data_IF_930683554463
#
_entry.id   IF_930683554463
#
_cell.length_a   1.000
_cell.length_b   1.000
_cell.length_c   1.000
_cell.angle_alpha   90.00
_cell.angle_beta   90.00
_cell.angle_gamma   90.00
#
_symmetry.space_group_name_H-M   'P 1'
#
loop_
_entity.id
_entity.type
_entity.pdbx_description
1 polymer ?
#
# COMPACT_ATOMS: atom_id res chain seq x y z
N UNK A 1 27.86 43.92 8.89
CA UNK A 1 27.83 43.43 7.44
C UNK A 1 27.73 42.01 7.66
N UNK A 2 26.86 41.63 7.48
CA UNK A 2 26.50 39.81 7.56
C UNK A 2 24.94 39.46 6.66
N UNK A 3 24.89 39.52 5.08
CA UNK A 3 23.93 38.87 4.43
C UNK A 3 22.44 38.76 5.29
N UNK A 4 21.86 39.11 4.60
CA UNK A 4 20.25 39.13 3.93
C UNK A 4 20.13 37.90 3.14
N UNK A 5 19.45 37.01 4.13
CA UNK A 5 19.24 35.90 3.22
C UNK A 5 18.06 36.13 2.93
N UNK A 6 17.80 36.35 1.79
CA UNK A 6 16.47 36.91 0.59
C UNK A 6 15.95 35.15 0.40
N UNK A 7 14.94 34.38 1.24
CA UNK A 7 14.11 33.55 1.10
C UNK A 7 12.80 33.99 0.54
N UNK A 8 13.08 33.63 -1.19
CA UNK A 8 12.31 33.93 -1.90
C UNK A 8 11.26 32.96 -1.68
N UNK A 9 10.40 33.18 -0.83
CA UNK A 9 8.84 31.96 -0.38
C UNK A 9 7.96 32.61 -1.38
N UNK A 10 8.09 31.34 -2.65
CA UNK A 10 7.18 31.24 -3.59
C UNK A 10 6.00 30.44 -3.27
N UNK A 11 5.21 31.73 -2.33
CA UNK A 11 3.72 31.51 -2.52
C UNK A 11 3.03 29.86 -2.67
N UNK A 12 2.14 29.14 -2.02
CA UNK A 12 1.66 28.02 -1.56
C UNK A 12 0.60 28.23 -3.11
N UNK A 13 -0.13 29.21 -3.39
CA UNK A 13 -1.43 29.82 -4.02
C UNK A 13 -1.64 29.31 -5.58
N UNK A 14 -0.84 28.36 -6.40
CA UNK A 14 -0.83 28.18 -7.60
C UNK A 14 -1.66 26.46 -7.63
N UNK A 15 -1.43 26.09 -6.78
CA UNK A 15 -2.65 24.86 -6.53
C UNK A 15 -3.88 24.86 -7.14
N UNK A 16 -4.93 25.99 -6.55
CA UNK A 16 -6.36 25.99 -6.79
C UNK A 16 -6.75 26.65 -8.65
N UNK A 17 -5.46 27.49 -9.03
CA UNK A 17 -5.70 27.95 -10.53
C UNK A 17 -5.34 26.91 -11.60
N UNK A 18 -4.69 25.99 -11.49
CA UNK A 18 -4.39 25.05 -12.28
C UNK A 18 -5.74 23.80 -12.03
N UNK A 19 -6.16 23.37 -11.32
CA UNK A 19 -7.74 23.23 -10.84
C UNK A 19 -9.03 23.67 -11.68
N UNK A 20 -8.71 24.91 -11.47
CA UNK A 20 -9.99 25.83 -12.41
C UNK A 20 -9.45 26.41 -13.83
N UNK A 21 -8.09 25.99 -14.02
CA UNK A 21 -8.27 26.14 -15.66
C UNK A 21 -8.51 24.85 -16.35
N UNK A 22 -8.23 23.37 -15.55
CA UNK A 22 -8.08 21.69 -15.87
C UNK A 22 -9.82 22.26 -16.23
N UNK A 23 -10.90 22.75 -15.43
CA UNK A 23 -12.27 22.39 -15.11
C UNK A 23 -13.08 23.27 -16.80
N UNK A 24 -12.22 24.26 -16.73
CA UNK A 24 -13.02 25.36 -17.95
C UNK A 24 -12.16 24.59 -19.28
N UNK A 25 -11.33 24.09 -19.40
CA UNK A 25 -10.60 23.32 -20.60
C UNK A 25 -11.41 22.00 -21.15
N UNK A 26 -11.71 21.18 -19.70
CA UNK A 26 -12.70 19.87 -19.92
C UNK A 26 -13.87 20.75 -19.67
N UNK A 27 -14.94 21.42 -19.85
CA UNK A 27 -16.10 22.23 -20.02
C UNK A 27 -16.04 22.40 -21.22
N UNK A 28 -15.31 23.21 -21.90
CA UNK A 28 -15.31 23.74 -23.62
C UNK A 28 -14.81 22.88 -24.32
N UNK A 29 -13.79 21.48 -24.09
CA UNK A 29 -14.12 20.00 -24.57
C UNK A 29 -15.72 19.86 -24.73
N UNK A 30 -16.02 19.53 -23.66
CA UNK A 30 -17.44 18.98 -23.52
C UNK A 30 -18.75 19.73 -24.62
N UNK A 31 -18.39 20.70 -24.69
CA UNK A 31 -19.17 22.17 -25.34
C UNK A 31 -18.74 21.56 -26.69
N UNK A 32 -17.63 21.61 -27.24
CA UNK A 32 -17.42 21.16 -28.62
C UNK A 32 -17.68 19.93 -29.33
N UNK A 33 -17.73 18.70 -28.39
CA UNK A 33 -18.36 17.42 -28.19
C UNK A 33 -19.48 17.26 -28.54
N UNK A 34 -20.84 18.36 -27.87
CA UNK A 34 -21.55 18.20 -28.01
C UNK A 34 -22.29 18.79 -29.35
N UNK A 35 -21.77 20.16 -29.94
CA UNK A 35 -21.97 20.38 -31.55
C UNK A 35 -21.63 19.55 -32.29
N UNK A 36 -20.50 18.66 -32.16
CA UNK A 36 -20.68 17.87 -33.41
C UNK A 36 -21.18 16.57 -33.38
N UNK A 37 -21.78 15.75 -32.04
CA UNK A 37 -22.78 15.38 -32.15
C UNK A 37 -24.66 15.63 -32.78
N UNK A 38 -24.54 16.81 -32.61
CA UNK A 38 -25.83 17.64 -33.32
C UNK A 38 -25.40 17.49 -34.56
N UNK A 39 -24.50 17.85 -35.25
CA UNK A 39 -23.73 17.97 -36.53
C UNK A 39 -24.49 16.39 -37.28
N UNK A 40 -23.13 15.51 -36.98
CA UNK A 40 -24.35 14.09 -36.59
C UNK A 40 -25.55 13.41 -37.17
N UNK A 41 -26.63 14.62 -36.46
CA UNK A 41 -28.02 14.03 -36.77
C UNK A 41 -28.39 13.43 -35.46
N UNK A 42 -27.89 13.34 -34.39
CA UNK A 42 -28.01 12.23 -33.23
C UNK A 42 -29.14 13.47 -32.84
N UNK A 43 -30.57 12.24 -32.17
CA UNK A 43 -31.30 12.51 -31.51
C UNK A 43 -30.85 13.73 -30.07
N UNK A 44 -31.72 14.77 -29.92
CA UNK A 44 -30.64 15.36 -28.75
C UNK A 44 -30.59 15.02 -27.73
N UNK A 45 -32.13 14.07 -27.14
CA UNK A 45 -32.06 13.04 -26.18
C UNK A 45 -30.61 12.80 -26.50
N UNK A 46 -30.37 12.16 -27.18
CA UNK A 46 -29.31 11.03 -26.92
C UNK A 46 -27.80 11.71 -26.82
N UNK A 47 -27.44 13.04 -27.47
CA UNK A 47 -26.53 13.49 -27.68
C UNK A 47 -26.35 13.99 -26.21
N UNK A 48 -27.34 15.32 -25.37
CA UNK A 48 -27.28 14.95 -23.83
C UNK A 48 -26.94 14.02 -23.14
N UNK A 49 -27.49 13.10 -23.07
CA UNK A 49 -27.31 11.98 -22.21
C UNK A 49 -26.02 11.41 -21.90
N UNK A 50 -25.02 11.31 -23.73
CA UNK A 50 -23.36 10.82 -23.63
C UNK A 50 -22.82 11.98 -23.23
N UNK A 51 -23.13 13.37 -23.22
CA UNK A 51 -22.60 14.31 -22.79
C UNK A 51 -22.24 14.54 -21.44
N UNK A 52 -23.77 13.87 -20.66
CA UNK A 52 -24.00 14.27 -19.24
C UNK A 52 -23.11 12.67 -18.36
N UNK A 53 -22.49 11.82 -19.19
CA UNK A 53 -22.66 10.50 -18.82
C UNK A 53 -20.56 10.89 -18.77
N UNK A 54 -20.10 11.67 -19.56
CA UNK A 54 -18.94 11.79 -19.91
C UNK A 54 -18.13 12.96 -18.76
N UNK A 55 -19.14 13.91 -18.38
CA UNK A 55 -19.53 14.79 -17.73
C UNK A 55 -18.58 14.06 -16.23
N UNK A 56 -19.83 13.22 -15.60
CA UNK A 56 -19.91 12.40 -14.31
C UNK A 56 -18.59 11.81 -14.41
N UNK A 57 -18.33 10.74 -15.40
CA UNK A 57 -17.27 10.26 -15.46
C UNK A 57 -15.91 10.84 -15.39
N UNK A 58 -15.81 12.10 -15.87
CA UNK A 58 -14.74 12.80 -16.07
C UNK A 58 -14.24 13.81 -14.76
N UNK A 59 -15.47 13.99 -14.10
CA UNK A 59 -15.26 15.15 -12.85
C UNK A 59 -14.53 13.73 -11.99
N UNK A 60 -15.20 12.20 -12.21
CA UNK A 60 -14.39 11.58 -10.57
C UNK A 60 -13.28 11.55 -10.50
N UNK A 61 -12.26 11.66 -11.21
CA UNK A 61 -10.81 12.14 -11.72
C UNK A 61 -10.61 13.47 -10.51
N UNK A 62 -11.35 14.65 -11.22
CA UNK A 62 -11.06 15.73 -10.51
C UNK A 62 -11.51 15.64 -9.27
N UNK A 63 -12.40 15.31 -8.59
CA UNK A 63 -12.99 15.04 -6.87
C UNK A 63 -12.25 14.48 -6.39
N UNK A 64 -11.81 13.41 -7.18
CA UNK A 64 -10.82 12.22 -6.54
C UNK A 64 -9.20 12.45 -5.85
N UNK A 65 -8.54 13.27 -7.01
CA UNK A 65 -7.18 14.24 -7.12
C UNK A 65 -7.11 14.70 -5.75
N UNK A 66 -7.81 15.44 -4.66
CA UNK A 66 -7.97 16.07 -3.65
C UNK A 66 -7.59 15.23 -2.61
N UNK A 67 -8.11 13.76 -2.33
CA UNK A 67 -7.94 12.91 -1.60
C UNK A 67 -6.34 12.26 -1.62
N UNK A 68 -5.52 13.45 -0.87
CA UNK A 68 -4.66 12.34 -1.07
C UNK A 68 -4.83 11.38 0.47
N UNK A 69 -4.88 10.36 0.63
CA UNK A 69 -4.88 9.09 1.53
C UNK A 69 -3.69 9.36 2.19
N UNK A 70 -3.71 10.18 3.19
CA UNK A 70 -2.56 10.66 4.36
C UNK A 70 -2.10 8.86 4.47
N UNK A 71 -1.58 8.78 4.29
CA UNK A 71 -0.62 7.14 4.90
C UNK A 71 0.62 7.26 5.23
N UNK A 72 1.18 8.79 5.30
CA UNK A 72 2.48 9.26 5.51
C UNK A 72 1.96 9.62 7.18
N UNK A 73 1.58 9.56 7.79
CA UNK A 73 1.38 9.90 8.87
C UNK A 73 1.64 9.17 10.20
N UNK A 74 0.82 7.87 9.68
CA UNK A 74 1.20 6.35 10.40
C UNK A 74 2.72 6.04 10.22
N UNK A 75 3.36 6.43 9.83
CA UNK A 75 4.69 5.47 9.36
C UNK A 75 5.96 6.10 9.95
N UNK A 76 6.14 7.14 10.48
CA UNK A 76 7.51 7.83 11.54
C UNK A 76 6.89 8.01 12.77
N UNK A 77 5.77 8.08 13.42
CA UNK A 77 5.26 8.26 14.75
C UNK A 77 5.67 6.83 15.57
N UNK A 78 5.27 5.58 14.35
CA UNK A 78 5.35 4.22 15.21
C UNK A 78 6.49 3.86 15.08
N UNK A 79 7.92 4.03 14.82
CA UNK A 79 8.82 3.93 14.91
C UNK A 79 9.62 4.07 15.82
N UNK A 80 9.31 5.12 16.37
CA UNK A 80 10.32 5.79 17.79
C UNK A 80 9.71 5.18 18.88
N UNK A 81 8.27 5.32 19.31
CA UNK A 81 7.76 3.84 20.15
C UNK A 81 8.21 2.45 20.34
N UNK A 82 8.08 1.95 19.15
CA UNK A 82 8.47 0.38 19.29
C UNK A 82 9.83 -0.12 19.89
N UNK A 83 11.12 1.23 19.14
CA UNK A 83 12.01 0.57 19.96
C UNK A 83 12.13 0.62 21.65
N UNK A 84 11.27 1.52 22.06
CA UNK A 84 11.22 2.09 23.34
C UNK A 84 10.64 0.67 24.09
N UNK A 85 9.94 0.33 23.64
CA UNK A 85 8.61 -1.03 24.15
C UNK A 85 9.55 -2.04 24.42
N UNK A 86 10.41 -2.56 22.88
CA UNK A 86 11.24 -3.64 22.75
C UNK A 86 12.72 -3.77 24.11
N UNK A 87 12.65 -2.57 24.37
CA UNK A 87 13.96 -2.90 25.48
C UNK A 87 13.21 -2.89 26.71
N UNK A 88 12.10 -2.31 26.71
CA UNK A 88 11.44 -2.48 28.25
C UNK A 88 10.85 -3.88 28.68
N UNK A 89 10.91 -4.58 27.40
CA UNK A 89 9.84 -5.78 27.80
C UNK A 89 11.22 -6.72 27.76
N UNK A 90 12.15 -6.51 27.07
CA UNK A 90 13.51 -7.60 27.87
C UNK A 90 14.12 -7.65 28.75
N UNK A 91 13.61 -6.74 29.52
CA UNK A 91 13.99 -6.65 30.76
C UNK A 91 13.36 -7.35 31.81
N UNK A 92 11.94 -7.07 31.33
CA UNK A 92 11.10 -7.51 32.41
C UNK A 92 11.11 -9.14 32.10
N UNK A 93 11.39 -9.62 30.83
CA UNK A 93 11.23 -11.50 30.51
C UNK A 93 12.82 -12.16 30.88
N UNK A 94 14.13 -11.13 31.74
CA UNK A 94 14.66 -11.79 32.26
C UNK A 94 14.51 -12.19 33.42
N UNK A 95 13.87 -13.35 33.47
CA UNK A 95 13.93 -14.16 34.41
C UNK A 95 15.30 -14.50 35.14
N UNK A 96 15.59 -13.61 36.41
CA UNK A 96 16.56 -14.99 37.11
C UNK A 96 16.24 -16.15 36.98
N UNK A 97 16.68 -17.18 36.49
CA UNK A 97 16.77 -18.55 36.54
C UNK A 97 16.95 -18.97 38.77
N UNK A 98 16.52 -18.73 39.34
CA UNK A 98 17.04 -19.22 40.37
C UNK A 98 17.41 -20.98 40.23
N UNK A 99 18.53 -21.19 40.23
CA UNK A 99 18.35 -22.68 40.45
C UNK A 99 17.50 -23.76 41.15
N UNK A 100 16.31 -24.17 40.31
CA UNK A 100 15.56 -24.71 41.34
C UNK A 100 16.40 -25.69 41.97
N UNK A 101 16.46 -25.96 42.98
CA UNK A 101 17.89 -26.84 43.90
C UNK A 101 17.07 -28.19 43.57
N UNK A 102 15.99 -28.87 43.53
CA UNK A 102 15.51 -30.05 43.58
C UNK A 102 14.49 -30.77 42.24
N UNK A 103 14.76 -30.68 41.11
CA UNK A 103 14.03 -31.43 40.05
C UNK A 103 14.43 -32.18 39.62
N UNK A 104 14.25 -33.43 40.39
CA UNK A 104 14.46 -35.03 40.04
C UNK A 104 13.80 -35.53 38.85
N UNK A 105 14.35 -35.53 37.86
CA UNK A 105 14.44 -36.26 36.11
C UNK A 105 13.15 -35.66 35.95
N UNK A 106 12.90 -34.30 35.50
CA UNK A 106 11.98 -33.66 34.67
C UNK A 106 11.74 -34.37 33.01
N UNK A 107 13.37 -34.16 32.83
CA UNK A 107 12.90 -34.83 31.19
C UNK A 107 12.91 -36.23 30.99
N UNK A 108 12.68 -36.99 31.64
CA UNK A 108 11.90 -37.78 31.21
C UNK A 108 10.16 -38.31 30.91
N UNK A 109 9.50 -37.09 31.42
CA UNK A 109 8.14 -37.07 31.73
C UNK A 109 7.98 -36.12 30.01
N UNK A 110 8.63 -35.71 29.76
CA UNK A 110 7.88 -34.64 28.56
C UNK A 110 7.72 -35.19 27.28
N UNK A 111 7.11 -36.17 26.83
CA UNK A 111 7.12 -36.71 25.33
C UNK A 111 7.08 -35.47 24.41
N UNK A 112 7.78 -34.87 23.68
CA UNK A 112 7.30 -33.86 22.65
C UNK A 112 6.72 -34.33 21.37
N UNK A 113 5.88 -35.07 22.02
CA UNK A 113 5.05 -35.75 20.45
C UNK A 113 4.48 -34.79 19.36
N UNK A 114 5.02 -33.62 19.07
CA UNK A 114 4.10 -33.03 18.19
C UNK A 114 4.48 -33.66 16.54
N UNK A 115 3.30 -34.04 16.15
CA UNK A 115 3.09 -33.81 14.84
C UNK A 115 3.09 -32.76 13.96
N UNK A 116 4.08 -32.10 13.69
CA UNK A 116 4.08 -30.79 12.93
C UNK A 116 3.46 -30.63 11.92
N UNK A 117 2.75 -29.97 11.49
CA UNK A 117 1.96 -30.22 9.94
C UNK A 117 3.04 -29.56 9.03
N UNK A 118 2.80 -30.12 7.59
CA UNK A 118 3.92 -30.18 6.54
C UNK A 118 4.04 -28.49 6.32
N UNK A 119 4.86 -27.89 6.34
CA UNK A 119 5.07 -26.46 5.89
C UNK A 119 4.41 -26.17 4.33
N UNK A 120 3.56 -25.22 4.02
CA UNK A 120 3.08 -24.78 2.68
C UNK A 120 3.90 -24.35 1.47
N UNK A 121 4.91 -23.73 1.87
CA UNK A 121 6.21 -23.82 1.29
C UNK A 121 7.33 -24.20 1.66
N UNK A 122 8.06 -24.69 0.83
CA UNK A 122 9.71 -25.28 0.85
C UNK A 122 10.37 -24.73 -0.56
N UNK A 123 11.49 -25.21 0.47
CA UNK A 123 12.79 -25.08 -1.02
C UNK A 123 12.89 -25.82 -1.58
N UNK A 124 13.72 -25.51 -2.98
CA UNK A 124 14.11 -26.77 -3.75
C UNK A 124 15.54 -26.81 -3.23
N UNK A 125 15.54 -28.26 -2.74
CA UNK A 125 17.23 -28.80 -2.60
C UNK A 125 18.12 -28.45 -3.86
N UNK A 126 17.77 -27.80 -4.86
CA UNK A 126 18.63 -27.96 -5.77
C UNK A 126 19.22 -26.71 -6.73
N UNK A 127 18.49 -25.88 -6.70
CA UNK A 127 18.30 -24.59 -6.83
C UNK A 127 17.70 -23.35 -6.06
N UNK A 128 17.34 -23.69 -4.54
CA UNK A 128 16.52 -22.72 -3.67
C UNK A 128 15.12 -22.10 -3.76
N UNK A 129 14.80 -22.49 -4.73
CA UNK A 129 13.53 -21.82 -5.80
C UNK A 129 12.35 -22.08 -4.42
N UNK A 130 11.51 -20.90 -4.44
CA UNK A 130 10.40 -21.01 -3.19
C UNK A 130 9.56 -21.98 -3.98
N UNK A 131 8.80 -23.20 -3.52
CA UNK A 131 7.89 -23.98 -3.97
C UNK A 131 6.41 -24.14 -3.30
N UNK A 132 5.67 -24.39 -3.39
CA UNK A 132 4.32 -24.96 -2.73
C UNK A 132 4.42 -26.59 -2.70
N UNK A 133 3.70 -26.88 -1.26
CA UNK A 133 3.70 -28.48 -0.85
C UNK A 133 3.49 -29.46 -1.90
N UNK A 134 2.47 -28.92 -3.14
CA UNK A 134 1.99 -29.67 -4.08
C UNK A 134 2.76 -29.83 -4.98
N UNK A 135 3.98 -29.42 -5.47
CA UNK A 135 4.77 -29.57 -6.09
C UNK A 135 5.30 -30.73 -5.99
N UNK A 136 5.48 -31.23 -7.70
CA UNK A 136 6.32 -32.45 -7.67
C UNK A 136 7.64 -32.58 -8.51
N UNK A 137 7.79 -31.15 -9.33
CA UNK A 137 8.52 -31.17 -9.90
C UNK A 137 8.96 -29.19 -9.44
N UNK A 138 10.56 -29.12 -9.98
CA UNK A 138 10.58 -27.93 -9.35
C UNK A 138 10.35 -27.08 -10.78
N UNK A 139 9.93 -25.82 -11.16
CA UNK A 139 9.87 -25.17 -12.60
C UNK A 139 11.14 -24.23 -12.80
N UNK A 140 11.45 -24.04 -11.80
CA UNK A 140 13.17 -23.85 -11.90
C UNK A 140 14.20 -24.27 -12.04
N UNK A 141 14.30 -24.88 -12.27
CA UNK A 141 15.78 -26.65 -12.27
C UNK A 141 15.20 -27.85 -12.98
N UNK A 142 13.48 -27.91 -13.21
CA UNK A 142 13.15 -29.20 -13.70
C UNK A 142 13.43 -30.73 -13.13
N UNK A 143 14.11 -30.05 -12.09
CA UNK A 143 14.22 -31.62 -11.18
C UNK A 143 13.24 -32.24 -10.43
N UNK A 144 12.72 -33.64 -9.77
CA UNK A 144 11.77 -33.60 -8.99
C UNK A 144 12.69 -32.97 -7.39
N UNK A 145 11.45 -32.67 -6.82
CA UNK A 145 11.49 -32.12 -5.59
C UNK A 145 11.36 -33.20 -4.10
#
# INVERSE_FOLDING_TARGET
MIESNERDDKSPKKKPLIRITLLILFISTLVVFFFILIHFGTTHLISFLIVLFIFLVGLGPIINYGRKISRSQFSRFKKRNQAKEYKRNKDTFKIKSTPIPDAPNLESRVKLDFTYKKPLIRKCPKCGFMLTSFMKKCPNCGKPI
#
